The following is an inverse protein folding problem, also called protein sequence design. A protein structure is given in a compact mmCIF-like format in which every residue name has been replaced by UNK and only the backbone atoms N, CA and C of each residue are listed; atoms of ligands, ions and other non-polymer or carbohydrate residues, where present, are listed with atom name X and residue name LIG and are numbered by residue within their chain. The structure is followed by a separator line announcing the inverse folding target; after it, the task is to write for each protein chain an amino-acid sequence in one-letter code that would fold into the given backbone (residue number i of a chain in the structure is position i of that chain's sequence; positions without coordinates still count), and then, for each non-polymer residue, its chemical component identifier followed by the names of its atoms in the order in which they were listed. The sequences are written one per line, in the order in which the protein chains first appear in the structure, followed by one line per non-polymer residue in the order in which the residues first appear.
data_IF_812708877619
#
_entry.id   IF_812708877619
#
_cell.length_a   1.000
_cell.length_b   1.000
_cell.length_c   1.000
_cell.angle_alpha   90.00
_cell.angle_beta   90.00
_cell.angle_gamma   90.00
#
_symmetry.space_group_name_H-M   'P 1'
#
loop_
_entity.id
_entity.type
_entity.pdbx_description
1 polymer ?
#
# COMPACT_ATOMS: atom_id res chain seq x y z
N UNK A 1 -38.33 30.50 22.37
CA UNK A 1 -36.70 30.37 22.17
C UNK A 1 -36.48 30.62 20.92
N UNK A 2 -36.05 32.07 20.43
CA UNK A 2 -35.50 32.86 19.71
C UNK A 2 -34.64 31.77 19.09
N UNK A 3 -34.38 31.17 17.86
CA UNK A 3 -33.35 30.51 17.11
C UNK A 3 -31.96 31.47 16.79
N UNK A 4 -31.59 31.79 16.81
CA UNK A 4 -30.27 32.78 16.78
C UNK A 4 -29.60 32.25 14.94
N UNK A 5 -30.15 32.90 14.39
CA UNK A 5 -29.88 32.67 12.89
C UNK A 5 -28.18 32.67 12.83
N UNK A 6 -27.85 31.74 12.40
CA UNK A 6 -26.39 31.87 11.84
C UNK A 6 -26.00 32.69 10.86
N UNK A 7 -25.66 34.32 10.79
CA UNK A 7 -25.35 35.02 10.21
C UNK A 7 -24.02 34.49 9.28
N UNK A 8 -23.88 34.53 7.37
CA UNK A 8 -23.22 34.24 7.21
C UNK A 8 -21.53 35.53 7.33
N UNK A 9 -20.95 34.46 7.86
CA UNK A 9 -19.45 35.37 8.16
C UNK A 9 -18.42 35.11 7.27
N UNK A 10 -18.20 35.70 6.50
CA UNK A 10 -18.12 36.39 5.31
C UNK A 10 -16.26 36.30 5.83
N UNK A 11 -15.71 36.71 7.07
CA UNK A 11 -14.30 36.82 7.73
C UNK A 11 -13.92 35.40 7.60
N UNK A 12 -14.66 34.63 8.51
CA UNK A 12 -14.60 32.96 8.76
C UNK A 12 -14.39 32.26 7.25
N UNK A 13 -15.47 32.41 6.49
CA UNK A 13 -15.13 31.28 5.25
C UNK A 13 -13.92 32.23 4.31
N UNK A 14 -13.30 33.21 4.54
CA UNK A 14 -12.18 33.43 3.97
C UNK A 14 -11.16 33.32 4.89
N UNK A 15 -11.24 33.11 6.13
CA UNK A 15 -10.04 32.23 7.05
C UNK A 15 -9.42 30.60 7.07
N UNK A 16 -10.88 30.29 7.08
CA UNK A 16 -11.05 28.66 6.83
C UNK A 16 -10.34 28.29 4.82
N UNK A 17 -10.31 29.34 4.10
CA UNK A 17 -10.02 29.17 2.70
C UNK A 17 -8.66 29.34 2.33
N UNK A 18 -8.16 30.83 3.64
CA UNK A 18 -6.67 30.64 3.82
C UNK A 18 -5.92 29.55 5.01
N UNK A 19 -6.53 29.07 5.59
CA UNK A 19 -5.75 27.81 5.92
C UNK A 19 -5.80 27.13 4.94
N UNK A 20 -6.87 26.16 4.54
CA UNK A 20 -6.87 25.44 3.65
C UNK A 20 -6.10 25.60 2.14
N UNK A 21 -5.90 26.55 1.57
CA UNK A 21 -4.36 27.28 0.99
C UNK A 21 -2.92 27.05 1.82
N UNK A 22 -3.14 27.21 3.05
CA UNK A 22 -1.61 26.90 3.76
C UNK A 22 -1.23 25.55 3.51
N UNK A 23 -1.93 24.77 4.15
CA UNK A 23 -1.77 23.37 3.94
C UNK A 23 -1.85 22.66 2.75
N UNK A 24 -2.87 23.21 1.89
CA UNK A 24 -2.08 22.65 0.52
C UNK A 24 -1.19 23.22 -0.15
N UNK A 25 -0.56 24.21 0.06
CA UNK A 25 0.77 24.99 -0.46
C UNK A 25 2.25 24.21 0.37
N UNK A 26 1.93 24.02 1.63
CA UNK A 26 2.77 23.36 2.07
C UNK A 26 3.28 21.79 1.69
N UNK A 27 1.98 20.90 1.20
CA UNK A 27 1.77 19.60 0.71
C UNK A 27 2.43 19.74 -0.73
N UNK A 28 2.00 20.72 -1.25
CA UNK A 28 2.75 20.57 -2.84
C UNK A 28 4.07 21.10 -2.42
N UNK A 29 4.94 21.88 -1.49
CA UNK A 29 6.01 21.92 -1.40
C UNK A 29 6.99 20.95 -0.94
N UNK A 30 6.28 19.91 0.19
CA UNK A 30 6.66 18.60 0.63
C UNK A 30 6.73 17.74 -0.62
N UNK A 31 5.63 17.78 -1.49
CA UNK A 31 5.44 16.90 -2.92
C UNK A 31 6.55 16.79 -3.84
N UNK A 32 7.18 18.65 -4.29
CA UNK A 32 7.93 18.65 -4.72
C UNK A 32 9.74 18.62 -4.24
N UNK A 33 9.40 18.14 -2.78
CA UNK A 33 10.82 17.54 -2.38
C UNK A 33 11.14 19.12 -2.13
N UNK A 34 10.79 20.29 -2.31
CA UNK A 34 11.68 21.75 -2.08
C UNK A 34 11.75 21.57 -0.16
N UNK A 35 10.21 20.90 0.58
CA UNK A 35 10.79 21.00 2.26
C UNK A 35 10.71 19.14 2.04
N UNK A 36 11.81 19.47 3.13
CA UNK A 36 11.99 17.82 3.37
C UNK A 36 12.61 16.86 2.62
N UNK A 37 13.48 16.75 2.01
CA UNK A 37 13.83 16.07 0.51
C UNK A 37 13.92 14.34 1.11
N UNK A 38 14.84 14.10 2.07
CA UNK A 38 14.48 12.33 3.00
C UNK A 38 13.12 12.30 3.48
N UNK A 39 12.68 12.54 4.38
CA UNK A 39 11.78 12.36 5.28
C UNK A 39 10.18 13.42 5.65
N UNK A 40 8.89 12.41 5.06
CA UNK A 40 8.05 13.35 5.44
C UNK A 40 7.23 13.53 7.02
N UNK A 41 7.30 14.94 7.46
CA UNK A 41 6.81 15.06 9.36
C UNK A 41 5.71 14.49 9.19
N UNK A 42 5.63 12.97 9.80
CA UNK A 42 4.67 11.96 10.11
C UNK A 42 4.33 11.29 11.84
N UNK A 43 3.20 11.72 12.00
CA UNK A 43 3.32 10.55 13.75
C UNK A 43 3.56 9.21 13.40
N UNK A 44 4.47 8.86 13.87
CA UNK A 44 5.05 7.58 14.06
C UNK A 44 4.10 6.58 14.27
N UNK A 45 3.87 5.76 13.01
CA UNK A 45 2.75 4.90 13.81
C UNK A 45 2.48 3.46 12.44
N UNK A 46 2.33 2.31 12.63
CA UNK A 46 2.34 1.88 11.99
C UNK A 46 0.41 1.86 10.50
N UNK A 47 0.29 2.86 11.36
CA UNK A 47 -1.33 3.32 10.18
C UNK A 47 -0.73 4.67 9.76
N UNK A 48 -0.08 4.76 9.64
CA UNK A 48 0.40 6.41 9.09
C UNK A 48 1.36 6.32 8.29
N UNK A 49 1.00 6.31 7.11
CA UNK A 49 1.90 6.43 5.48
C UNK A 49 2.09 7.81 4.99
N UNK A 50 2.11 8.62 5.22
CA UNK A 50 2.47 10.19 4.86
C UNK A 50 3.28 10.17 3.44
N UNK A 51 4.69 9.34 3.93
CA UNK A 51 5.40 9.51 2.46
C UNK A 51 5.05 8.67 1.53
N UNK A 52 4.03 7.62 1.30
CA UNK A 52 3.87 6.84 0.57
C UNK A 52 2.55 7.43 -0.05
N UNK A 53 1.66 7.95 0.70
CA UNK A 53 0.39 9.22 0.14
C UNK A 53 0.76 10.57 -0.64
N UNK A 54 2.14 11.23 0.14
CA UNK A 54 2.51 12.28 -0.78
C UNK A 54 3.33 12.27 -1.94
N UNK A 55 4.35 10.86 -2.31
CA UNK A 55 5.33 11.03 -2.95
C UNK A 55 4.78 9.55 -3.71
N UNK A 56 3.77 8.50 -3.72
CA UNK A 56 3.44 7.74 -4.28
C UNK A 56 2.67 8.17 -5.61
N UNK A 57 3.03 6.91 -6.17
CA UNK A 57 2.12 7.29 -7.51
C UNK A 57 0.88 7.89 -7.83
N UNK A 58 -0.21 7.17 -6.50
CA UNK A 58 -1.70 8.24 -6.36
C UNK A 58 -1.19 9.47 -5.99
N UNK A 59 -0.21 10.01 -5.76
CA UNK A 59 0.40 11.40 -5.26
C UNK A 59 0.02 12.48 -6.63
N UNK A 60 -0.20 12.10 -7.61
CA UNK A 60 0.04 12.74 -8.70
C UNK A 60 -1.00 12.33 -10.33
N UNK A 61 -1.75 13.32 -10.66
CA UNK A 61 -2.57 12.79 -11.98
C UNK A 61 -1.33 13.45 -13.33
N UNK A 62 -0.81 12.24 -14.11
CA UNK A 62 -0.09 12.73 -14.59
C UNK A 62 1.49 13.11 -14.30
N UNK A 63 1.68 14.34 -14.86
CA UNK A 63 2.72 15.25 -14.61
C UNK A 63 2.43 16.41 -13.02
N UNK A 64 0.95 16.41 -12.67
CA UNK A 64 0.11 16.92 -11.79
C UNK A 64 0.30 16.72 -10.38
N UNK A 65 1.54 17.41 -9.28
CA UNK A 65 0.62 16.71 -8.16
C UNK A 65 -0.93 17.27 -7.56
N UNK A 66 -1.30 16.20 -7.26
CA UNK A 66 -2.69 16.45 -6.29
C UNK A 66 -2.87 17.72 -5.29
N UNK A 67 -1.58 17.79 -4.66
CA UNK A 67 -1.41 19.06 -3.64
C UNK A 67 -1.65 20.42 -4.99
N UNK A 68 -0.85 20.54 -5.65
CA UNK A 68 -1.38 21.38 -6.66
C UNK A 68 -3.14 21.66 -6.74
N UNK A 69 -3.70 20.89 -7.09
CA UNK A 69 -5.21 20.97 -7.64
C UNK A 69 -5.66 21.42 -6.30
N UNK A 70 -4.98 20.77 -4.95
CA UNK A 70 -5.85 21.88 -3.83
C UNK A 70 -5.86 23.03 -3.42
N UNK A 71 -3.96 23.63 -3.72
CA UNK A 71 -3.92 25.04 -4.02
C UNK A 71 -4.51 25.88 -4.92
N UNK A 72 -4.69 25.30 -6.22
CA UNK A 72 -5.83 25.98 -6.96
C UNK A 72 -7.14 26.53 -6.54
N UNK A 73 -8.06 24.83 -6.35
CA UNK A 73 -9.43 25.24 -5.73
C UNK A 73 -9.47 26.09 -4.63
N UNK A 74 -8.21 25.82 -3.74
CA UNK A 74 -8.62 27.36 -2.65
C UNK A 74 -8.01 28.77 -2.75
N UNK A 75 -7.24 28.72 -4.03
CA UNK A 75 -7.08 30.10 -4.54
C UNK A 75 -8.26 30.30 -5.15
N UNK A 76 -9.09 29.22 -6.46
CA UNK A 76 -10.69 29.54 -6.97
C UNK A 76 -11.14 30.20 -5.74
N UNK A 77 -11.54 29.34 -4.66
CA UNK A 77 -12.83 29.51 -3.78
C UNK A 77 -12.09 30.42 -2.82
N UNK A 78 -11.11 31.01 -2.92
CA UNK A 78 -10.75 32.83 -2.14
C UNK A 78 -10.94 33.87 -3.13
N UNK A 79 -11.17 33.64 -4.43
CA UNK A 79 -10.79 34.82 -5.20
C UNK A 79 -12.67 34.65 -5.36
N UNK A 80 -13.52 34.01 -5.46
CA UNK A 80 -15.23 33.98 -5.41
C UNK A 80 -15.63 34.58 -4.15
N UNK A 81 -14.27 34.40 -2.78
CA UNK A 81 -14.98 34.91 -1.90
C UNK A 81 -14.99 36.24 -1.19
N UNK A 82 -13.70 37.02 -2.01
CA UNK A 82 -13.34 38.21 -2.66
C UNK A 82 -14.09 39.04 -3.49
N UNK A 83 -14.79 38.42 -4.35
CA UNK A 83 -15.46 39.33 -5.58
C UNK A 83 -16.49 38.81 -5.73
N UNK A 84 -17.26 38.42 -4.66
CA UNK A 84 -18.94 38.53 -3.74
C UNK A 84 -19.15 39.91 -3.99
N UNK A 85 -19.55 40.33 -4.90
CA UNK A 85 -20.67 41.63 -4.75
C UNK A 85 -22.36 40.96 -4.36
N UNK A 86 -22.94 41.68 -3.45
CA UNK A 86 -24.45 41.34 -2.59
C UNK A 86 -24.76 40.85 -3.99
N UNK A 87 -24.95 41.03 -5.64
CA UNK A 87 -26.49 40.76 -6.74
C UNK A 87 -25.37 39.51 -7.79
N UNK A 88 -24.82 38.92 -7.62
CA UNK A 88 -24.26 38.00 -9.13
C UNK A 88 -24.84 36.40 -8.19
N UNK A 89 -26.08 35.75 -8.69
CA UNK A 89 -26.58 34.87 -8.00
C UNK A 89 -25.27 33.28 -8.72
N UNK A 90 -25.55 33.76 -9.75
CA UNK A 90 -23.83 32.73 -10.80
C UNK A 90 -23.06 32.43 -10.15
N UNK A 91 -22.31 33.81 -8.89
CA UNK A 91 -20.91 33.47 -8.21
C UNK A 91 -21.61 32.82 -6.90
N UNK A 92 -22.61 32.64 -6.70
CA UNK A 92 -23.00 31.52 -5.75
C UNK A 92 -22.93 30.49 -6.14
N UNK A 93 -23.77 30.40 -7.29
CA UNK A 93 -24.07 28.61 -7.68
C UNK A 93 -22.62 28.06 -8.10
N UNK A 94 -21.73 28.91 -9.03
CA UNK A 94 -20.17 28.60 -8.96
C UNK A 94 -19.89 28.30 -7.92
N UNK A 95 -19.73 29.08 -6.51
CA UNK A 95 -18.85 28.67 -5.50
C UNK A 95 -19.55 27.27 -4.75
N UNK A 96 -20.68 27.09 -4.98
CA UNK A 96 -21.43 25.83 -4.48
C UNK A 96 -20.80 24.61 -5.05
N UNK A 97 -21.41 24.28 -6.71
CA UNK A 97 -20.30 23.79 -7.68
C UNK A 97 -19.50 23.01 -7.29
N UNK A 98 -18.35 24.37 -7.01
CA UNK A 98 -16.60 24.00 -6.55
C UNK A 98 -16.52 23.50 -5.34
N UNK A 99 -17.34 23.59 -4.30
CA UNK A 99 -17.53 23.00 -2.84
C UNK A 99 -17.69 21.88 -2.87
N UNK A 100 -19.15 21.07 -3.58
CA UNK A 100 -19.35 19.69 -4.09
C UNK A 100 -18.56 18.89 -5.14
N UNK A 101 -17.80 19.55 -5.81
CA UNK A 101 -17.05 19.16 -6.54
C UNK A 101 -15.86 18.88 -5.70
N UNK A 102 -15.07 19.42 -4.55
CA UNK A 102 -14.12 19.28 -4.21
C UNK A 102 -14.39 18.47 -2.73
N UNK A 103 -15.72 18.15 -2.35
CA UNK A 103 -16.44 17.29 -1.13
C UNK A 103 -16.19 15.97 -2.08
N UNK A 104 -16.72 15.90 -3.36
CA UNK A 104 -16.68 14.34 -3.85
C UNK A 104 -15.40 14.10 -3.93
N UNK A 105 -14.52 14.97 -4.65
CA UNK A 105 -12.81 14.64 -4.85
C UNK A 105 -11.91 14.09 -3.37
N UNK A 106 -12.28 15.02 -2.45
CA UNK A 106 -11.68 14.63 -1.39
C UNK A 106 -11.84 13.14 -0.46
N UNK A 107 -13.73 12.41 -0.80
CA UNK A 107 -14.12 12.05 -0.74
C UNK A 107 -13.51 10.45 -1.66
N UNK A 108 -13.21 10.62 -2.75
CA UNK A 108 -12.90 9.53 -3.57
C UNK A 108 -11.24 9.59 -3.12
N UNK A 109 -10.08 10.95 -3.13
CA UNK A 109 -9.02 11.01 -2.13
C UNK A 109 -8.75 9.55 -1.23
N UNK A 110 -9.90 9.92 0.19
CA UNK A 110 -10.25 8.75 1.39
C UNK A 110 -10.20 7.32 0.98
N UNK A 111 -11.15 7.46 -0.55
CA UNK A 111 -11.58 5.78 -0.64
C UNK A 111 -9.85 5.16 -1.47
N UNK A 112 -9.52 5.94 -2.22
CA UNK A 112 -7.72 5.54 -2.07
C UNK A 112 -6.83 5.13 -1.18
N UNK A 113 -6.97 6.34 -0.32
CA UNK A 113 -6.02 5.99 0.95
C UNK A 113 -6.44 4.43 2.04
N UNK A 114 -7.89 4.21 2.05
CA UNK A 114 -8.79 3.10 2.42
C UNK A 114 -7.88 1.46 1.21
N UNK A 115 -8.19 1.54 0.31
CA UNK A 115 -8.55 0.42 -0.37
C UNK A 115 -6.97 0.13 -1.25
N UNK A 116 -6.52 1.24 -1.71
CA UNK A 116 -5.03 0.69 -2.43
C UNK A 116 -3.92 1.19 -1.41
N UNK A 117 -3.74 2.03 -0.50
CA UNK A 117 -2.73 2.19 0.41
C UNK A 117 -2.74 1.57 1.52
N UNK A 118 -3.92 1.08 2.25
CA UNK A 118 -4.06 0.57 3.91
C UNK A 118 -3.48 1.80 4.31
N UNK A 119 -3.82 3.19 4.66
CA UNK A 119 -2.75 4.22 5.64
C UNK A 119 -3.53 5.22 5.56
N UNK A 120 -3.10 6.12 6.62
CA UNK A 120 -4.01 7.11 6.82
C UNK A 120 -2.85 8.61 6.94
N UNK A 121 -3.33 9.69 6.29
CA UNK A 121 -2.51 10.62 5.95
C UNK A 121 -3.02 11.83 6.63
N UNK A 122 -2.10 11.89 8.07
CA UNK A 122 -3.44 13.41 8.92
C UNK A 122 -3.38 14.63 8.31
N UNK A 123 -2.18 15.04 7.82
CA UNK A 123 -2.17 16.28 6.36
C UNK A 123 -3.37 16.25 5.62
N UNK A 124 -3.72 14.93 4.84
CA UNK A 124 -4.40 14.96 4.26
C UNK A 124 -6.33 15.28 4.56
N UNK A 125 -6.30 14.58 5.59
CA UNK A 125 -7.46 14.86 6.10
C UNK A 125 -7.44 16.20 6.96
N UNK A 126 -6.41 17.17 7.37
CA UNK A 126 -6.44 18.30 8.04
C UNK A 126 -7.18 19.02 6.55
N UNK A 127 -6.75 19.01 5.58
CA UNK A 127 -7.20 19.51 4.31
C UNK A 127 -8.57 19.32 3.88
N UNK A 128 -8.98 17.80 3.86
CA UNK A 128 -10.54 17.33 3.98
C UNK A 128 -11.15 18.26 5.00
N UNK A 129 -10.97 18.00 6.04
CA UNK A 129 -11.81 18.87 7.26
C UNK A 129 -11.29 20.54 6.90
N UNK A 130 -10.83 21.17 6.22
CA UNK A 130 -10.81 22.61 5.79
C UNK A 130 -11.89 22.27 5.09
N UNK A 131 -11.94 21.61 3.52
CA UNK A 131 -13.20 21.93 2.96
C UNK A 131 -14.44 21.47 3.51
N UNK A 132 -14.25 20.64 4.28
CA UNK A 132 -15.50 20.10 5.22
C UNK A 132 -16.28 21.31 5.97
N UNK A 133 -15.16 22.02 6.82
CA UNK A 133 -15.86 23.46 7.33
C UNK A 133 -16.32 24.49 6.25
N UNK A 134 -15.58 24.55 5.56
CA UNK A 134 -15.85 25.60 4.02
C UNK A 134 -17.57 25.34 3.73
N UNK A 135 -17.42 24.03 3.33
CA UNK A 135 -18.95 23.33 3.23
C UNK A 135 -20.02 23.83 4.09
N UNK A 136 -19.73 23.25 5.28
CA UNK A 136 -20.71 23.66 6.18
C UNK A 136 -20.97 25.40 6.31
N UNK A 137 -20.02 26.05 5.71
CA UNK A 137 -20.22 27.71 5.95
C UNK A 137 -20.68 27.88 4.51
N UNK A 138 -20.59 27.37 3.73
CA UNK A 138 -21.64 27.71 1.93
C UNK A 138 -22.48 27.51 2.40
N UNK A 139 -23.26 26.16 3.15
CA UNK A 139 -24.33 25.82 3.38
C UNK A 139 -25.90 26.02 3.04
N UNK A 140 -25.66 27.59 4.40
CA UNK A 140 -26.78 28.44 4.18
C UNK A 140 -27.16 29.49 2.78
N UNK A 141 -26.09 29.76 1.86
CA UNK A 141 -25.95 29.84 0.73
C UNK A 141 -26.69 29.33 -0.52
N UNK A 142 -26.83 27.86 -0.24
CA UNK A 142 -27.37 26.90 -1.45
C UNK A 142 -28.45 26.59 -1.31
N UNK A 143 -29.50 27.33 -0.31
CA UNK A 143 -30.97 26.76 -0.16
C UNK A 143 -31.44 28.11 -0.66
N UNK A 144 -32.52 27.71 -1.86
CA UNK A 144 -34.08 27.39 -1.30
C UNK A 144 -34.59 25.98 -1.41
N UNK A 145 -33.76 24.96 -1.36
CA UNK A 145 -34.17 23.39 -1.59
C UNK A 145 -34.28 22.88 0.08
N UNK A 146 -33.41 23.14 0.93
CA UNK A 146 -33.36 22.31 2.21
C UNK A 146 -33.80 23.03 3.67
N UNK A 147 -34.16 21.86 4.24
CA UNK A 147 -35.32 22.73 5.20
C UNK A 147 -34.64 23.37 6.31
N UNK A 148 -34.94 24.69 6.93
CA UNK A 148 -33.99 25.90 7.78
C UNK A 148 -34.21 24.75 9.03
N UNK A 149 -32.90 23.99 9.04
CA UNK A 149 -32.31 23.05 10.54
C UNK A 149 -31.34 23.86 11.48
N UNK A 150 -31.84 23.06 12.55
CA UNK A 150 -30.99 23.81 13.65
C UNK A 150 -29.46 23.52 13.67
N UNK A 151 -28.59 24.22 14.00
CA UNK A 151 -26.73 23.81 13.77
C UNK A 151 -26.47 22.42 13.87
N UNK A 152 -26.59 21.60 14.43
CA UNK A 152 -26.73 19.70 14.91
C UNK A 152 -27.07 19.40 13.20
N UNK A 153 -28.44 19.93 12.80
CA UNK A 153 -28.86 19.38 11.60
C UNK A 153 -28.29 19.77 10.12
N UNK A 154 -27.57 20.92 10.53
CA UNK A 154 -26.89 21.07 9.54
C UNK A 154 -25.25 20.37 9.19
N UNK A 155 -25.06 20.17 10.90
CA UNK A 155 -23.63 19.53 11.03
C UNK A 155 -24.20 17.76 10.14
N UNK A 156 -24.85 17.11 10.81
CA UNK A 156 -25.79 15.84 10.50
C UNK A 156 -25.40 15.99 8.86
N UNK A 157 -26.24 17.05 8.19
CA UNK A 157 -26.02 16.62 6.44
C UNK A 157 -24.80 16.87 6.18
N UNK A 158 -24.03 17.96 6.45
CA UNK A 158 -22.54 17.97 5.72
C UNK A 158 -21.97 16.72 6.42
N UNK A 159 -21.64 16.32 7.34
CA UNK A 159 -21.08 14.79 7.65
C UNK A 159 -21.24 13.60 7.42
N UNK A 160 -22.61 14.02 7.32
CA UNK A 160 -23.31 12.58 6.88
C UNK A 160 -23.39 12.64 5.71
N UNK A 161 -23.78 13.23 4.63
CA UNK A 161 -23.25 13.15 3.45
C UNK A 161 -22.07 12.54 2.79
N UNK A 162 -21.17 13.60 3.76
CA UNK A 162 -19.54 13.50 3.45
C UNK A 162 -19.00 11.81 3.53
N UNK A 163 -19.58 11.03 4.83
CA UNK A 163 -19.16 9.89 5.20
C UNK A 163 -20.29 9.22 4.08
N UNK A 164 -21.38 9.29 3.69
CA UNK A 164 -22.23 8.62 2.63
C UNK A 164 -21.07 8.61 1.06
N UNK A 165 -20.85 9.90 0.87
CA UNK A 165 -19.70 9.97 -0.33
C UNK A 165 -18.12 8.72 -0.06
N UNK A 166 -17.82 9.11 1.08
CA UNK A 166 -16.59 8.11 1.25
C UNK A 166 -16.75 6.91 1.26
N UNK A 167 -17.79 6.24 1.75
CA UNK A 167 -18.40 4.79 2.04
C UNK A 167 -19.11 4.68 0.33
N UNK A 168 -19.62 4.79 -0.53
CA UNK A 168 -19.48 4.47 -2.09
C UNK A 168 -18.59 4.98 -2.74
N UNK A 169 -17.56 5.78 -2.70
CA UNK A 169 -16.53 5.52 -2.93
C UNK A 169 -15.52 4.46 -2.55
N UNK A 170 -15.20 4.17 -1.60
CA UNK A 170 -15.24 2.90 -1.01
C UNK A 170 -15.40 1.88 -1.42
N UNK A 171 -16.47 1.46 -1.16
CA UNK A 171 -17.44 0.35 -1.96
C UNK A 171 -17.16 0.18 -3.58
N UNK A 172 -16.87 1.25 -4.43
CA UNK A 172 -16.69 1.23 -5.88
C UNK A 172 -15.11 0.93 -5.88
N UNK A 173 -14.37 1.72 -5.27
CA UNK A 173 -12.63 1.20 -5.40
C UNK A 173 -12.53 -0.06 -4.99
N UNK A 174 -13.31 -0.53 -3.84
CA UNK A 174 -12.91 -1.97 -3.77
C UNK A 174 -13.27 -2.49 -4.44
N UNK A 175 -14.22 -3.00 -5.78
CA UNK A 175 -14.80 -3.56 -6.47
C UNK A 175 -13.82 -3.31 -7.57
N UNK A 176 -13.27 -1.96 -8.13
CA UNK A 176 -11.99 -1.98 -8.85
C UNK A 176 -10.84 -2.57 -8.78
N UNK A 177 -10.46 -2.35 -7.83
CA UNK A 177 -9.02 -2.83 -6.86
C UNK A 177 -9.18 -4.71 -7.05
N UNK A 178 -10.61 -4.98 -6.82
CA UNK A 178 -10.63 -6.48 -6.53
C UNK A 178 -10.72 -6.77 -8.02
N UNK A 179 -10.92 -6.55 -9.32
CA UNK A 179 -11.18 -6.54 -10.65
C UNK A 179 -10.13 -6.54 -10.90
N UNK A 180 -9.16 -5.43 -10.55
CA UNK A 180 -7.50 -5.13 -11.33
C UNK A 180 -6.87 -6.21 -10.72
N UNK A 181 -6.96 -6.49 -9.65
CA UNK A 181 -5.78 -8.09 -8.60
C UNK A 181 -6.42 -9.08 -9.66
N UNK A 182 -7.34 -9.45 -9.92
CA UNK A 182 -8.15 -10.60 -10.42
C UNK A 182 -7.68 -10.85 -12.11
N UNK A 183 -7.83 -9.99 -12.84
CA UNK A 183 -6.86 -9.75 -14.02
C UNK A 183 -5.40 -9.65 -13.57
N UNK A 184 -4.50 -8.65 -12.90
CA UNK A 184 -3.59 -8.98 -12.79
C UNK A 184 -2.61 -10.72 -12.72
N UNK A 185 -3.24 -11.41 -11.51
CA UNK A 185 -3.18 -12.52 -11.46
C UNK A 185 -3.49 -13.76 -12.86
N UNK A 186 -4.86 -13.49 -13.40
CA UNK A 186 -4.71 -13.87 -14.66
C UNK A 186 -3.66 -13.90 -15.63
N UNK A 187 -3.06 -13.13 -15.39
CA UNK A 187 -2.11 -12.50 -16.62
C UNK A 187 -0.50 -12.88 -16.49
N UNK A 188 -0.25 -13.35 -14.91
CA UNK A 188 0.72 -13.85 -14.35
C UNK A 188 0.66 -15.43 -14.40
N UNK A 189 -0.46 -15.86 -14.56
CA UNK A 189 -0.92 -17.32 -15.10
C UNK A 189 -1.04 -17.97 -13.50
N UNK A 190 -0.84 -17.17 -12.44
CA UNK A 190 -1.11 -17.51 -11.07
C UNK A 190 -1.74 -18.88 -10.97
N UNK A 191 -1.35 -20.26 -11.16
CA UNK A 191 -2.24 -21.67 -10.70
C UNK A 191 -1.84 -21.28 -9.17
N UNK A 192 -3.33 -21.14 -8.93
CA UNK A 192 -3.90 -21.39 -7.33
C UNK A 192 -3.10 -22.34 -7.07
N UNK A 193 -2.20 -21.97 -6.18
CA UNK A 193 -1.32 -23.22 -5.48
C UNK A 193 -2.61 -23.61 -4.51
N UNK A 194 -2.92 -24.21 -4.17
CA UNK A 194 -3.68 -24.85 -2.78
C UNK A 194 -3.01 -24.07 -1.20
N UNK A 195 -3.67 -22.65 -1.09
CA UNK A 195 -3.26 -22.35 0.41
C UNK A 195 -2.82 -23.13 1.45
N UNK A 196 -1.57 -23.16 2.20
CA UNK A 196 -1.34 -23.77 3.14
C UNK A 196 -2.19 -23.36 4.29
N UNK A 197 -3.16 -24.61 4.44
CA UNK A 197 -4.07 -24.42 5.65
C UNK A 197 -5.43 -25.00 5.17
N UNK A 198 -5.28 -25.20 3.53
CA UNK A 198 -6.83 -26.32 3.59
C UNK A 198 -6.19 -27.71 3.45
N UNK A 199 -6.17 -28.40 4.68
CA UNK A 199 -6.08 -29.61 4.56
C UNK A 199 -7.70 -30.03 4.31
N UNK A 200 -7.27 -30.08 2.70
CA UNK A 200 -8.62 -31.33 2.19
C UNK A 200 -8.42 -32.49 3.67
N UNK A 201 -9.05 -32.46 4.22
CA UNK A 201 -9.67 -33.79 5.08
C UNK A 201 -10.64 -34.99 4.24
N UNK A 202 -9.40 -35.99 3.43
CA UNK A 202 -9.39 -36.45 3.07
C UNK A 202 -9.57 -37.68 3.76
N UNK A 203 -11.56 -37.55 4.11
CA UNK A 203 -12.06 -39.04 4.58
C UNK A 203 -11.44 -40.49 3.82
N UNK A 204 -10.39 -40.71 4.28
CA UNK A 204 -10.36 -42.13 4.22
C UNK A 204 -11.37 -43.13 4.46
N UNK A 205 -11.54 -43.88 3.41
CA UNK A 205 -12.45 -45.04 3.62
C UNK A 205 -11.93 -45.99 4.76
N UNK A 206 -13.01 -46.17 5.67
CA UNK A 206 -12.76 -46.75 6.80
C UNK A 206 -12.23 -48.43 6.93
N UNK A 207 -10.75 -48.62 6.60
CA UNK A 207 -10.31 -50.18 6.88
C UNK A 207 -11.39 -50.88 7.25
N UNK A 208 -11.85 -51.66 7.08
CA UNK A 208 -12.21 -53.06 7.32
C UNK A 208 -11.14 -53.87 7.98
N UNK A 209 -11.41 -54.35 9.71
CA UNK A 209 -10.63 -54.85 10.30
C UNK A 209 -10.50 -56.39 9.84
N UNK A 210 -8.70 -56.96 9.71
CA UNK A 210 -8.75 -58.11 9.19
C UNK A 210 -7.90 -58.64 10.20
N UNK A 211 -7.64 -59.44 11.16
CA UNK A 211 -6.57 -59.94 11.82
C UNK A 211 -5.30 -60.38 12.02
N UNK A 212 -4.34 -59.40 11.78
CA UNK A 212 -3.30 -60.07 11.50
C UNK A 212 -2.10 -60.24 12.30
N UNK A 213 -1.86 -61.79 12.44
CA UNK A 213 -0.34 -62.38 13.87
C UNK A 213 0.58 -61.67 13.78
N UNK A 214 0.99 -61.41 15.24
CA UNK A 214 2.39 -61.30 15.15
C UNK A 214 3.45 -62.03 14.93
N UNK A 215 4.72 -61.64 13.95
CA UNK A 215 5.70 -61.79 14.10
C UNK A 215 7.02 -61.35 14.11
N UNK A 216 7.95 -61.54 15.13
CA UNK A 216 8.54 -60.72 15.66
C UNK A 216 10.39 -60.90 14.72
N UNK A 217 10.54 -60.55 14.13
CA UNK A 217 12.11 -60.67 13.69
C UNK A 217 12.89 -58.79 13.52
N UNK A 218 14.31 -59.32 14.34
CA UNK A 218 15.32 -58.47 15.05
C UNK A 218 15.81 -57.64 13.97
N UNK A 219 16.16 -56.44 14.49
CA UNK A 219 17.43 -55.60 14.03
C UNK A 219 17.97 -55.63 12.85
N UNK A 220 17.72 -54.44 11.85
CA UNK A 220 18.43 -54.62 10.61
C UNK A 220 19.21 -52.80 10.32
N UNK A 221 20.41 -53.19 10.60
CA UNK A 221 22.02 -52.00 10.29
C UNK A 221 20.95 -51.39 9.87
N UNK A 222 21.70 -50.31 10.42
CA UNK A 222 21.45 -48.59 9.68
C UNK A 222 22.49 -48.67 8.98
N UNK A 223 21.89 -48.35 7.14
CA UNK A 223 22.90 -48.21 6.45
C UNK A 223 22.98 -46.76 6.15
N UNK A 224 23.96 -45.86 5.76
CA UNK A 224 24.19 -44.63 5.53
C UNK A 224 22.76 -43.80 4.44
N UNK A 225 22.07 -43.34 5.10
CA UNK A 225 21.47 -42.76 4.06
C UNK A 225 22.18 -41.57 2.79
N UNK A 226 22.04 -42.02 1.49
CA UNK A 226 22.80 -41.50 0.05
C UNK A 226 22.29 -39.36 0.78
N UNK A 227 23.64 -39.00 0.45
CA UNK A 227 23.45 -37.29 0.43
C UNK A 227 22.57 -37.15 -0.94
N UNK A 228 21.23 -36.39 -0.63
CA UNK A 228 20.24 -36.34 -1.77
C UNK A 228 21.35 -35.24 -2.41
N UNK A 229 21.65 -35.41 -3.81
CA UNK A 229 22.41 -34.39 -4.52
C UNK A 229 21.26 -33.69 -5.19
N UNK A 230 21.08 -32.79 -4.05
CA UNK A 230 19.98 -31.82 -4.35
C UNK A 230 20.28 -30.92 -5.99
N UNK A 231 18.88 -31.19 -6.64
CA UNK A 231 19.28 -30.07 -7.46
C UNK A 231 19.15 -28.71 -7.68
N UNK A 232 19.40 -27.99 -8.30
CA UNK A 232 19.54 -26.44 -8.01
C UNK A 232 17.91 -26.09 -7.85
N UNK A 233 17.56 -25.29 -7.05
CA UNK A 233 16.41 -24.39 -6.60
C UNK A 233 15.86 -24.04 -8.48
N UNK A 234 14.52 -24.73 -8.47
CA UNK A 234 14.20 -23.91 -10.19
C UNK A 234 13.46 -22.63 -9.65
N UNK A 235 13.86 -21.28 -10.12
CA UNK A 235 13.32 -20.04 -9.81
C UNK A 235 12.26 -19.78 -11.15
N UNK A 236 11.26 -20.36 -10.87
CA UNK A 236 9.63 -20.13 -11.69
C UNK A 236 9.16 -18.84 -11.69
N UNK A 237 9.23 -18.49 -10.72
CA UNK A 237 8.74 -17.03 -10.27
C UNK A 237 6.89 -17.26 -10.07
N UNK A 238 6.79 -16.54 -9.11
CA UNK A 238 5.17 -16.76 -8.40
C UNK A 238 5.13 -15.88 -7.17
N UNK A 239 3.34 -15.66 -7.24
CA UNK A 239 3.07 -14.51 -5.95
C UNK A 239 1.75 -15.49 -5.21
N UNK A 240 2.30 -15.54 -3.92
CA UNK A 240 1.12 -15.87 -2.71
C UNK A 240 -0.12 -15.45 -2.78
N UNK A 241 -0.98 -16.64 -2.46
CA UNK A 241 -2.30 -15.61 -2.46
C UNK A 241 -2.27 -14.79 -1.31
N UNK A 242 -2.99 -13.62 -1.34
CA UNK A 242 -3.12 -12.43 -0.15
C UNK A 242 -1.99 -11.09 -0.34
N UNK A 243 -1.07 -11.32 -1.43
CA UNK A 243 0.42 -10.71 -1.82
C UNK A 243 -0.69 -9.88 -2.68
N UNK A 244 -0.67 -8.79 -2.95
CA UNK A 244 -1.31 -7.58 -4.07
C UNK A 244 -0.18 -7.62 -5.15
N UNK A 245 -0.78 -7.88 -6.31
CA UNK A 245 -0.19 -7.46 -7.37
C UNK A 245 0.10 -5.81 -8.09
N UNK A 246 1.01 -5.81 -7.47
CA UNK A 246 1.79 -4.29 -8.18
C UNK A 246 2.55 -4.32 -9.70
N UNK A 247 3.17 -3.60 -10.32
CA UNK A 247 3.89 -3.74 -11.15
C UNK A 247 5.25 -4.12 -10.67
N UNK A 248 5.92 -3.96 -9.69
CA UNK A 248 7.03 -4.39 -9.19
C UNK A 248 7.44 -5.74 -8.74
N UNK A 249 5.76 -5.95 -8.35
CA UNK A 249 5.58 -7.70 -8.33
C UNK A 249 5.49 -8.41 -9.70
N UNK A 250 4.44 -8.41 -10.96
CA UNK A 250 4.98 -8.56 -11.77
C UNK A 250 6.32 -8.36 -12.62
N UNK A 251 7.31 -7.56 -12.23
CA UNK A 251 8.58 -7.81 -12.43
C UNK A 251 9.18 -8.82 -11.74
N UNK A 252 8.81 -8.66 -10.88
CA UNK A 252 9.85 -9.62 -9.61
C UNK A 252 9.60 -11.10 -10.48
N UNK A 253 8.43 -11.29 -10.64
CA UNK A 253 7.71 -12.77 -10.87
C UNK A 253 8.80 -13.09 -12.27
N UNK A 254 8.13 -12.10 -13.11
CA UNK A 254 8.74 -12.05 -14.70
C UNK A 254 10.73 -12.87 -14.51
N UNK A 255 11.52 -12.49 -13.33
CA UNK A 255 11.97 -12.56 -13.34
C UNK A 255 12.84 -13.62 -12.19
N UNK A 256 12.02 -14.34 -11.71
CA UNK A 256 11.88 -15.57 -11.37
C UNK A 256 11.55 -15.30 -9.56
N UNK A 257 11.43 -14.23 -9.22
CA UNK A 257 11.30 -14.04 -7.61
C UNK A 257 9.98 -15.18 -7.17
N UNK A 258 9.91 -15.45 -6.27
CA UNK A 258 8.76 -15.91 -5.87
C UNK A 258 8.00 -15.14 -4.21
N UNK A 259 6.73 -14.02 -4.29
CA UNK A 259 6.79 -13.29 -3.93
C UNK A 259 5.88 -13.79 -2.94
N UNK A 260 5.86 -13.90 -1.60
CA UNK A 260 5.16 -14.35 -0.34
C UNK A 260 4.20 -13.24 0.62
N UNK A 261 3.53 -13.89 1.04
CA UNK A 261 2.67 -13.15 1.93
C UNK A 261 2.73 -12.72 3.35
N UNK A 262 3.73 -13.53 3.70
CA UNK A 262 4.08 -13.88 5.10
C UNK A 262 5.51 -14.21 5.22
N UNK A 263 5.70 -14.15 6.77
CA UNK A 263 7.03 -14.01 7.80
C UNK A 263 7.04 -16.21 7.65
N UNK A 264 5.82 -16.56 7.61
CA UNK A 264 5.97 -18.28 8.02
C UNK A 264 6.47 -19.04 6.56
N UNK A 265 5.73 -18.19 5.29
CA UNK A 265 6.07 -18.90 4.19
C UNK A 265 7.85 -18.67 3.69
N UNK A 266 8.48 -17.35 4.44
CA UNK A 266 9.70 -17.51 4.10
C UNK A 266 10.18 -18.35 5.07
N UNK A 267 10.06 -18.52 6.27
CA UNK A 267 10.55 -19.53 6.93
C UNK A 267 10.71 -21.10 6.17
N UNK A 268 9.33 -21.35 5.81
CA UNK A 268 9.37 -22.41 4.94
C UNK A 268 10.38 -22.74 3.47
N UNK A 269 10.34 -21.94 3.76
CA UNK A 269 11.58 -21.84 2.33
C UNK A 269 12.89 -21.42 2.67
N UNK A 270 13.24 -20.87 3.71
CA UNK A 270 14.30 -21.53 4.31
C UNK A 270 15.28 -22.55 4.45
N UNK A 271 14.18 -23.30 5.30
CA UNK A 271 13.87 -24.50 5.71
C UNK A 271 14.16 -25.47 4.79
N UNK A 272 13.12 -25.54 3.69
CA UNK A 272 12.96 -26.64 2.22
C UNK A 272 14.28 -26.03 1.22
N UNK A 273 14.39 -25.09 1.18
CA UNK A 273 15.16 -24.68 -0.04
C UNK A 273 16.29 -23.63 0.24
N UNK A 274 16.60 -23.83 1.41
CA UNK A 274 18.38 -22.96 1.36
C UNK A 274 19.27 -23.60 0.80
N UNK A 275 20.19 -22.56 -0.14
CA UNK A 275 20.10 -21.01 0.56
C UNK A 275 19.12 -20.16 0.09
N UNK A 276 18.62 -19.11 0.79
CA UNK A 276 17.61 -18.52 0.34
C UNK A 276 17.85 -16.87 -0.15
N UNK A 277 18.13 -16.18 -1.13
CA UNK A 277 18.11 -14.70 -1.04
C UNK A 277 16.86 -13.60 -1.10
N UNK A 278 16.83 -13.21 0.14
CA UNK A 278 15.11 -12.48 0.76
C UNK A 278 15.76 -11.39 0.19
N UNK A 279 14.87 -10.71 -0.67
CA UNK A 279 14.70 -9.56 -0.93
C UNK A 279 13.00 -8.75 -0.06
N UNK A 280 13.34 -7.96 0.99
CA UNK A 280 12.67 -7.28 1.80
C UNK A 280 12.51 -6.08 1.21
N UNK A 281 11.10 -5.76 0.37
CA UNK A 281 11.12 -4.14 -0.21
C UNK A 281 9.68 -3.49 0.59
N UNK A 282 9.58 -2.31 0.14
CA UNK A 282 7.96 -1.66 -0.12
C UNK A 282 7.48 -1.63 -1.52
N UNK A 283 6.86 -1.92 -2.14
CA UNK A 283 5.85 -2.03 -3.91
C UNK A 283 5.58 -0.02 -3.80
N UNK A 284 6.21 0.67 -2.85
CA UNK A 284 5.10 1.98 -2.46
C UNK A 284 7.08 3.39 -2.98
N UNK A 285 8.13 2.11 -2.15
CA UNK A 285 9.35 2.97 -2.20
C UNK A 285 9.97 3.39 -3.26
N UNK A 286 10.27 4.20 -3.29
CA UNK A 286 10.96 4.96 -4.92
C UNK A 286 12.24 4.35 -4.82
N UNK A 287 12.91 3.96 -3.47
CA UNK A 287 14.80 3.53 -3.52
C UNK A 287 14.47 2.01 -3.93
N UNK A 288 12.93 1.19 -3.63
CA UNK A 288 12.60 -0.33 -3.93
C UNK A 288 12.56 0.13 -5.57
N UNK A 289 11.38 0.71 -6.07
CA UNK A 289 11.38 0.53 -7.34
C UNK A 289 12.50 0.75 -8.00
N UNK A 290 13.36 2.00 -7.84
CA UNK A 290 14.80 2.01 -8.50
C UNK A 290 15.60 0.86 -8.77
N UNK A 291 15.54 -0.03 -7.43
CA UNK A 291 16.39 -1.19 -7.02
C UNK A 291 16.23 -2.45 -7.94
N UNK A 292 14.35 -2.80 -7.56
CA UNK A 292 13.83 -3.42 -8.61
C UNK A 292 13.75 -3.62 -9.79
N UNK A 293 13.63 -2.22 -10.51
CA UNK A 293 13.76 -1.38 -12.12
C UNK A 293 15.40 -2.03 -12.47
N UNK A 294 16.00 -1.26 -11.77
CA UNK A 294 17.69 -0.76 -12.31
C UNK A 294 18.34 -2.21 -11.36
N UNK A 295 18.27 -3.25 -10.76
CA UNK A 295 19.23 -4.28 -10.47
C UNK A 295 18.60 -5.33 -10.77
N UNK A 296 17.03 -5.88 -10.44
CA UNK A 296 17.12 -7.01 -10.90
C UNK A 296 16.46 -7.49 -12.43
N UNK A 297 16.63 -6.41 -13.32
CA UNK A 297 15.30 -7.02 -14.20
C UNK A 297 16.38 -7.94 -15.38
N UNK A 298 17.15 -8.54 -14.67
CA UNK A 298 18.28 -9.70 -15.74
C UNK A 298 18.04 -11.18 -15.28
N UNK A 299 17.86 -11.93 -16.05
CA UNK A 299 17.75 -13.59 -16.04
C UNK A 299 19.19 -14.05 -15.30
N UNK A 300 19.92 -13.44 -15.04
CA UNK A 300 21.36 -13.59 -14.44
C UNK A 300 21.34 -14.15 -12.95
N UNK A 301 20.21 -13.41 -12.11
CA UNK A 301 20.11 -13.50 -11.12
C UNK A 301 19.27 -14.93 -11.21
N UNK A 302 18.27 -14.74 -11.61
CA UNK A 302 17.36 -16.47 -11.90
C UNK A 302 18.44 -17.72 -12.18
N UNK A 303 19.83 -17.82 -12.25
CA UNK A 303 20.78 -18.70 -12.87
C UNK A 303 21.59 -19.12 -11.73
N UNK A 304 20.95 -18.55 -10.31
CA UNK A 304 22.20 -18.69 -9.42
C UNK A 304 21.27 -19.61 -8.56
N UNK A 305 22.40 -20.64 -7.59
CA UNK A 305 22.20 -21.48 -6.94
C UNK A 305 21.66 -21.48 -5.60
N UNK A 306 20.97 -20.22 -5.79
CA UNK A 306 20.01 -19.55 -4.75
C UNK A 306 18.46 -19.40 -4.95
N UNK A 307 17.25 -19.94 -3.49
CA UNK A 307 16.20 -19.50 -3.89
C UNK A 307 15.59 -18.40 -4.07
N UNK A 308 15.37 -17.55 -4.97
CA UNK A 308 14.91 -16.29 -4.93
C UNK A 308 13.33 -16.25 -4.33
N UNK A 309 13.30 -15.41 -3.25
CA UNK A 309 12.21 -15.16 -2.16
C UNK A 309 11.78 -13.34 -2.31
N UNK A 310 10.93 -12.74 -1.91
CA UNK A 310 10.96 -11.53 -1.74
C UNK A 310 9.56 -11.25 -1.25
N UNK A 311 9.66 -10.72 0.18
CA UNK A 311 8.33 -10.23 1.19
C UNK A 311 8.23 -8.90 1.30
N UNK A 312 7.21 -8.28 1.46
CA UNK A 312 6.57 -6.70 1.64
C UNK A 312 6.80 -6.53 3.14
N UNK A 313 7.42 -5.49 3.24
CA UNK A 313 8.00 -5.09 4.74
C UNK A 313 7.04 -5.28 5.90
N UNK A 314 6.09 -4.71 5.00
CA UNK A 314 4.11 -5.05 5.94
C UNK A 314 3.73 -6.00 6.49
N UNK A 315 4.49 -7.57 5.85
CA UNK A 315 4.41 -8.72 5.94
C UNK A 315 5.06 -9.21 6.90
N UNK A 316 6.40 -8.80 6.81
CA UNK A 316 7.68 -9.44 7.61
C UNK A 316 7.92 -8.95 9.13
N UNK A 317 7.51 -10.02 9.94
CA UNK A 317 7.64 -9.50 11.35
C UNK A 317 8.73 -10.84 12.37
N UNK A 318 8.56 -10.51 13.37
CA UNK A 318 9.72 -11.29 14.21
C UNK A 318 11.31 -10.95 13.95
N UNK A 319 12.28 -11.69 14.61
CA UNK A 319 13.66 -11.79 14.53
C UNK A 319 14.27 -10.98 12.94
N UNK A 320 13.52 -11.33 12.03
CA UNK A 320 14.07 -10.99 10.56
C UNK A 320 13.76 -9.52 10.32
N UNK A 321 12.43 -9.44 11.09
CA UNK A 321 12.25 -7.78 10.83
C UNK A 321 12.92 -7.16 11.43
N UNK A 322 13.37 -7.19 12.77
CA UNK A 322 14.00 -6.01 13.36
C UNK A 322 15.62 -5.85 12.56
N UNK A 323 15.52 -6.92 11.51
CA UNK A 323 17.08 -6.35 11.17
C UNK A 323 16.84 -5.36 9.84
N UNK A 324 15.91 -5.18 9.80
CA UNK A 324 14.89 -4.65 8.24
C UNK A 324 15.10 -2.79 8.66
N UNK A 325 16.33 -2.21 8.94
CA UNK A 325 16.41 -0.79 9.29
C UNK A 325 15.76 0.25 8.09
N UNK A 326 15.75 -0.26 6.67
CA UNK A 326 15.32 0.74 5.95
C UNK A 326 14.81 -0.17 4.75
N UNK A 327 14.60 -0.19 3.01
CA UNK A 327 14.31 -0.98 2.42
C UNK A 327 14.64 -0.20 1.20
N UNK A 328 15.15 -1.02 -0.09
CA UNK A 328 14.88 -2.39 -0.13
C UNK A 328 16.60 -2.71 1.07
N UNK A 329 16.05 -4.21 1.62
CA UNK A 329 16.96 -4.89 2.31
C UNK A 329 17.14 -6.17 1.47
N UNK A 330 17.77 -6.72 0.94
CA UNK A 330 18.70 -7.96 0.89
C UNK A 330 19.18 -8.63 1.87
N UNK A 331 18.98 -9.70 1.87
CA UNK A 331 19.36 -10.91 3.16
C UNK A 331 19.72 -12.61 2.05
N UNK A 332 20.93 -13.07 2.32
CA UNK A 332 21.23 -14.35 2.14
C UNK A 332 21.29 -14.90 3.37
N UNK A 333 20.49 -15.80 3.43
CA UNK A 333 20.44 -17.29 4.97
C UNK A 333 20.51 -18.40 3.85
N UNK A 334 21.06 -19.20 4.90
CA UNK A 334 21.61 -20.59 4.72
C UNK A 334 20.39 -21.33 5.91
N UNK A 335 20.39 -22.73 5.78
CA UNK A 335 19.34 -23.32 6.42
C UNK A 335 19.68 -23.69 7.73
N UNK A 336 20.39 -22.53 8.41
CA UNK A 336 20.52 -22.87 9.71
C UNK A 336 19.73 -21.41 10.31
N UNK A 337 19.36 -20.62 9.56
CA UNK A 337 18.79 -18.99 9.72
C UNK A 337 20.02 -18.12 9.69
N UNK A 338 21.27 -18.72 9.41
CA UNK A 338 22.30 -17.53 9.52
C UNK A 338 22.27 -16.84 8.46
N UNK A 339 22.55 -15.50 8.83
CA UNK A 339 22.65 -14.26 7.35
C UNK A 339 23.95 -14.19 7.15
N UNK A 340 24.04 -14.79 6.06
CA UNK A 340 25.53 -15.43 5.27
C UNK A 340 25.94 -13.59 4.80
N UNK A 341 24.93 -13.17 4.29
CA UNK A 341 25.15 -11.70 3.73
C UNK A 341 24.09 -10.31 3.94
N UNK A 342 24.09 -9.53 3.97
CA UNK A 342 23.31 -8.14 4.18
C UNK A 342 23.73 -7.41 3.19
N UNK A 343 22.54 -7.10 2.68
CA UNK A 343 22.77 -5.44 2.28
C UNK A 343 21.47 -4.19 2.12
N UNK A 344 21.97 -3.25 2.62
CA UNK A 344 20.31 -2.31 2.52
C UNK A 344 20.60 -1.30 1.54
N UNK A 345 19.61 -0.74 0.90
CA UNK A 345 19.65 0.33 -0.38
C UNK A 345 19.97 -0.47 -1.96
N UNK A 346 20.73 0.08 -2.80
CA UNK A 346 20.67 -0.05 -4.30
C UNK A 346 22.27 -0.92 -4.19
N UNK A 347 21.67 -2.03 -5.49
CA UNK A 347 22.52 -2.45 -5.67
C UNK A 347 22.35 -2.92 -7.20
N UNK A 348 23.71 -3.13 -7.94
CA UNK A 348 23.80 -3.82 -9.57
C UNK A 348 23.63 -4.82 -9.56
N UNK A 349 23.54 -5.77 -10.60
CA UNK A 349 23.02 -7.13 -10.69
C UNK A 349 24.43 -7.73 -10.21
N UNK A 350 25.24 -7.22 -11.06
CA UNK A 350 27.01 -8.07 -11.13
C UNK A 350 27.67 -7.86 -9.53
N UNK A 351 27.08 -7.13 -8.90
CA UNK A 351 27.39 -6.47 -7.57
C UNK A 351 26.96 -7.96 -6.62
N UNK A 352 25.44 -7.80 -6.58
CA UNK A 352 24.31 -8.78 -6.08
C UNK A 352 25.39 -10.26 -6.34
N UNK A 353 25.47 -10.95 -7.82
CA UNK A 353 26.00 -12.18 -8.37
C UNK A 353 27.02 -12.16 -7.42
N UNK A 354 28.02 -11.45 -7.63
CA UNK A 354 29.38 -11.68 -6.94
C UNK A 354 29.28 -11.82 -5.44
N UNK A 355 28.44 -10.89 -5.10
CA UNK A 355 28.55 -11.07 -3.43
C UNK A 355 27.60 -12.17 -2.95
N UNK A 356 26.78 -13.09 -3.88
CA UNK A 356 26.30 -14.50 -3.95
C UNK A 356 27.30 -15.71 -4.48
N UNK A 357 28.28 -15.53 -5.02
CA UNK A 357 29.34 -16.17 -5.21
C UNK A 357 30.63 -16.28 -4.36
N UNK A 358 30.93 -15.05 -3.90
CA UNK A 358 31.89 -15.25 -2.75
C UNK A 358 30.90 -15.90 -1.10
N UNK A 359 30.06 -15.43 -0.96
CA UNK A 359 29.24 -16.20 0.44
C UNK A 359 28.79 -17.64 0.33
N UNK A 360 28.83 -18.28 -0.86
CA UNK A 360 28.55 -19.47 -0.87
C UNK A 360 29.61 -20.09 -1.21
N UNK A 361 31.35 -19.61 -1.13
CA UNK A 361 32.29 -20.49 -0.98
C UNK A 361 32.31 -21.25 0.06
N UNK A 362 32.46 -23.01 -0.01
CA UNK A 362 33.21 -23.45 1.28
C UNK A 362 34.03 -22.93 1.75
N UNK A 363 34.50 -22.42 2.87
CA UNK A 363 35.58 -21.87 3.72
C UNK A 363 36.42 -22.92 4.29
#
# INVERSE_FOLDING_TARGET
MARKTLKWNRSLTIAVEVLGLGLSFYLLLISLKIVYPGEVPCPRGKIFHCSTVLRGPWSKVGPIPISLLGVLYYLAQLFLSATWEKRRVWITRLKIVFVLGGLGYIAWLRAIEFVWLKGLCPWCWAVALSTLVQAFLVYPLASPPLPRGTFWTRVGYVVGGWLILVVLSVGIGAILYTREQIRAREELGVRKQPSPGEKKSATLPKPTAAPIKETVRPASTATPTPSHKTLPPTNDGSVEEGVAITNEVKLLVKHGWTVVASTESVNRYIKEEAPVLLLVFDPWCEECQAFIRGGLETDVIRRQPVKLVAIEQSSLDGPLSSEVQNVPTLFLIDRNKNILFKHVGRMTTDELVRAIDENLRPH
#
